data_IF_767181692535
#
_entry.id   IF_767181692535
#
_cell.length_a   1.000
_cell.length_b   1.000
_cell.length_c   1.000
_cell.angle_alpha   90.00
_cell.angle_beta   90.00
_cell.angle_gamma   90.00
#
_symmetry.space_group_name_H-M   'P 1'
#
loop_
_entity.id
_entity.type
_entity.pdbx_description
1 polymer ?
#
# COMPACT_ATOMS: atom_id res chain seq x y z
N UNK A 1 13.79 -7.66 -0.83
CA UNK A 1 12.68 -8.36 -1.87
C UNK A 1 13.91 -9.49 -2.50
N UNK A 2 13.66 -10.76 -2.63
CA UNK A 2 14.30 -11.83 -2.93
C UNK A 2 13.39 -11.61 -4.69
N UNK A 3 13.89 -11.51 -5.46
CA UNK A 3 13.48 -11.96 -7.22
C UNK A 3 14.52 -12.45 -8.00
N UNK A 4 13.71 -13.96 -8.42
CA UNK A 4 14.81 -15.15 -8.83
C UNK A 4 16.01 -14.80 -8.32
N UNK A 5 16.17 -15.07 -7.24
CA UNK A 5 16.96 -15.15 -6.40
C UNK A 5 18.52 -13.95 -6.10
N UNK A 6 17.64 -12.67 -7.00
CA UNK A 6 18.58 -11.68 -6.56
C UNK A 6 17.76 -10.95 -5.36
N UNK A 7 18.41 -10.10 -4.57
CA UNK A 7 18.19 -9.45 -3.17
C UNK A 7 17.93 -7.87 -4.26
N UNK A 8 16.96 -7.36 -4.23
CA UNK A 8 16.87 -6.07 -4.57
C UNK A 8 17.93 -4.74 -3.37
N UNK A 9 18.43 -4.18 -4.16
CA UNK A 9 19.49 -2.76 -3.18
C UNK A 9 18.73 -1.58 -3.25
N UNK A 10 19.44 -1.09 -2.60
CA UNK A 10 19.26 0.35 -2.61
C UNK A 10 19.70 1.15 -4.26
N UNK A 11 20.79 1.07 -4.26
CA UNK A 11 21.80 1.09 -5.71
C UNK A 11 20.91 0.63 -6.92
N UNK A 12 20.12 -0.86 -7.57
CA UNK A 12 19.64 -0.70 -7.86
C UNK A 12 17.87 -0.19 -8.34
N UNK A 13 17.79 0.25 -6.97
CA UNK A 13 16.42 1.04 -6.92
C UNK A 13 16.39 2.83 -7.38
N UNK A 14 17.77 3.31 -7.01
CA UNK A 14 18.53 4.68 -7.33
C UNK A 14 17.46 5.49 -6.02
N UNK A 15 17.70 4.61 -4.75
CA UNK A 15 17.15 5.32 -3.52
C UNK A 15 17.82 4.74 -2.08
N UNK A 16 17.59 5.51 -1.14
CA UNK A 16 18.25 5.57 -0.14
C UNK A 16 17.94 3.80 0.57
N UNK A 17 19.32 3.70 1.39
CA UNK A 17 18.83 1.74 2.41
C UNK A 17 17.69 1.74 2.64
N UNK A 18 17.64 2.78 3.90
CA UNK A 18 16.15 3.21 4.70
C UNK A 18 14.70 3.28 3.55
N UNK A 19 14.83 3.71 2.59
CA UNK A 19 13.43 3.38 1.33
C UNK A 19 13.47 2.17 1.12
N UNK A 20 14.32 1.51 0.86
CA UNK A 20 14.22 -0.33 0.38
C UNK A 20 13.64 -0.94 1.59
N UNK A 21 14.21 -0.28 2.84
CA UNK A 21 12.91 -1.00 4.02
C UNK A 21 11.42 -0.80 4.26
N UNK A 22 11.36 0.54 3.75
CA UNK A 22 9.81 1.06 3.42
C UNK A 22 8.98 0.26 2.51
N UNK A 23 9.73 0.12 1.39
CA UNK A 23 9.01 -0.58 0.46
C UNK A 23 8.94 -2.40 0.58
N UNK A 24 9.69 -2.51 1.28
CA UNK A 24 9.53 -4.03 1.92
C UNK A 24 8.98 -4.29 2.63
N UNK A 25 8.91 -2.99 3.80
CA UNK A 25 7.61 -3.39 4.60
C UNK A 25 6.08 -2.63 4.26
N UNK A 26 5.79 -2.20 2.87
CA UNK A 26 4.85 -2.06 2.48
C UNK A 26 4.08 -3.26 1.52
N UNK A 27 5.50 -3.86 0.85
CA UNK A 27 4.82 -4.86 0.07
C UNK A 27 4.32 -6.45 1.26
N UNK A 28 5.19 -6.32 2.21
CA UNK A 28 5.02 -7.37 3.12
C UNK A 28 3.42 -6.97 3.37
N UNK A 29 2.79 -6.11 4.03
CA UNK A 29 1.65 -5.13 4.45
C UNK A 29 0.35 -5.08 3.11
N UNK A 30 0.82 -5.76 2.15
CA UNK A 30 0.08 -5.97 0.62
C UNK A 30 0.46 -7.59 0.44
N UNK A 31 0.58 -8.31 1.42
CA UNK A 31 0.84 -9.94 1.10
C UNK A 31 1.35 -10.09 -0.14
N UNK A 32 2.59 -9.25 -0.69
CA UNK A 32 3.28 -9.48 -2.00
C UNK A 32 4.57 -10.00 -1.75
N UNK A 33 4.83 -10.13 -0.68
CA UNK A 33 6.40 -10.74 -0.49
C UNK A 33 5.96 -11.48 1.13
N UNK A 34 6.29 -12.62 0.99
CA UNK A 34 6.42 -13.46 2.30
C UNK A 34 7.64 -13.25 3.30
N UNK A 35 7.56 -13.17 4.86
CA UNK A 35 8.44 -12.42 5.97
C UNK A 35 9.70 -12.71 4.95
N UNK A 36 9.96 -13.93 4.99
CA UNK A 36 11.67 -14.18 4.58
C UNK A 36 12.11 -13.70 2.97
N UNK A 37 10.99 -12.70 2.99
CA UNK A 37 11.42 -11.84 1.47
C UNK A 37 11.21 -12.01 0.27
N UNK A 38 10.54 -13.27 0.23
CA UNK A 38 10.68 -13.64 -1.86
C UNK A 38 8.89 -13.04 -1.79
N UNK A 39 8.74 -13.41 -3.07
CA UNK A 39 7.28 -12.87 -3.97
C UNK A 39 6.22 -14.09 -3.49
N UNK A 40 5.28 -13.54 -3.21
CA UNK A 40 4.34 -14.41 -3.48
C UNK A 40 3.76 -14.29 -5.19
N UNK A 41 2.87 -15.43 -5.32
CA UNK A 41 1.91 -15.44 -6.10
C UNK A 41 1.32 -14.24 -7.07
N UNK A 42 1.15 -13.42 -6.08
CA UNK A 42 0.00 -12.33 -6.27
C UNK A 42 1.49 -11.08 -6.48
N UNK A 43 2.17 -11.54 -5.74
CA UNK A 43 3.71 -10.06 -5.85
C UNK A 43 4.26 -10.70 -7.31
N UNK A 44 4.23 -11.67 -7.19
CA UNK A 44 5.14 -11.92 -8.75
C UNK A 44 4.23 -11.62 -9.97
N UNK A 45 2.77 -11.83 -9.86
CA UNK A 45 1.56 -11.54 -10.60
C UNK A 45 1.89 -9.78 -10.63
N UNK A 46 2.13 -9.18 -9.48
CA UNK A 46 2.03 -7.70 -9.93
C UNK A 46 3.50 -7.41 -10.29
N UNK A 47 4.74 -8.21 -10.33
CA UNK A 47 5.82 -7.98 -10.58
C UNK A 47 6.61 -8.21 -12.22
N UNK A 48 5.52 -8.90 -13.05
CA UNK A 48 5.60 -9.16 -14.05
C UNK A 48 4.46 -8.50 -14.66
N UNK A 49 3.43 -7.88 -14.30
CA UNK A 49 2.70 -7.35 -15.35
C UNK A 49 2.94 -6.40 -16.07
N UNK A 50 2.53 -6.31 -17.53
CA UNK A 50 2.91 -4.65 -18.48
C UNK A 50 1.37 -4.17 -18.56
N UNK A 51 0.23 -4.46 -17.80
CA UNK A 51 -0.72 -3.78 -17.23
C UNK A 51 -1.34 -3.23 -16.05
N UNK A 52 -0.94 -2.03 -16.34
CA UNK A 52 -1.71 -0.75 -15.51
C UNK A 52 -2.57 -1.11 -14.15
N UNK A 53 -4.06 -1.47 -15.33
CA UNK A 53 -5.27 -1.84 -14.03
C UNK A 53 -5.08 -3.12 -13.58
N UNK A 54 -4.04 -4.27 -14.26
CA UNK A 54 -4.23 -5.41 -13.36
C UNK A 54 -3.62 -5.63 -12.52
N UNK A 55 -2.19 -4.92 -12.45
CA UNK A 55 -1.74 -5.06 -11.26
C UNK A 55 -2.04 -3.60 -10.05
N UNK A 56 -2.54 -2.61 -10.46
CA UNK A 56 -3.09 -1.75 -9.19
C UNK A 56 -4.56 -2.22 -8.78
N UNK A 57 -5.52 -2.76 -9.39
CA UNK A 57 -6.69 -3.61 -9.32
C UNK A 57 -6.16 -4.87 -7.83
N UNK A 58 -4.92 -5.51 -8.18
CA UNK A 58 -4.44 -6.65 -7.02
C UNK A 58 -3.70 -5.69 -5.71
N UNK A 59 -3.57 -4.62 -5.87
CA UNK A 59 -3.09 -3.97 -4.99
C UNK A 59 -4.28 -2.87 -3.93
N UNK A 60 -5.29 -2.56 -5.14
CA UNK A 60 -6.50 -2.70 -4.31
C UNK A 60 -7.17 -3.00 -3.56
N UNK A 61 -6.96 -4.50 -4.10
CA UNK A 61 -7.93 -5.56 -3.10
C UNK A 61 -6.84 -5.95 -1.82
N UNK A 62 -5.51 -6.17 -2.25
CA UNK A 62 -5.10 -6.33 -0.61
C UNK A 62 -4.97 -4.98 -0.20
N UNK A 63 -5.18 -3.57 -0.50
CA UNK A 63 -5.35 -2.68 0.28
C UNK A 63 -6.30 -2.65 1.26
N UNK A 64 -7.28 -3.07 0.57
CA UNK A 64 -8.68 -3.40 1.65
C UNK A 64 -8.98 -4.31 2.62
N UNK A 65 -7.95 -5.80 2.32
CA UNK A 65 -7.73 -6.78 3.06
C UNK A 65 -6.73 -6.31 4.34
N UNK A 66 -6.10 -5.14 4.21
CA UNK A 66 -4.71 -4.53 4.90
C UNK A 66 -5.99 -4.44 6.42
N UNK A 67 -5.24 -4.08 7.75
CA UNK A 67 -6.04 -3.63 9.11
C UNK A 67 -6.04 -2.16 8.36
N UNK A 68 -5.12 -1.69 7.64
CA UNK A 68 -5.56 -0.09 7.78
C UNK A 68 -6.26 0.08 6.54
N UNK A 69 -6.80 -0.38 5.36
CA UNK A 69 -7.64 -0.01 4.73
C UNK A 69 -9.23 -0.79 4.73
N UNK A 70 -9.10 -1.92 5.54
CA UNK A 70 -10.17 -2.43 6.31
C UNK A 70 -11.34 -1.53 7.42
N UNK A 71 -10.04 -1.02 8.27
CA UNK A 71 -10.52 0.14 9.37
C UNK A 71 -11.12 1.65 8.75
N UNK A 72 -10.19 1.76 7.56
CA UNK A 72 -10.48 3.14 7.03
C UNK A 72 -12.15 2.99 6.09
N UNK A 73 -12.51 1.87 5.51
CA UNK A 73 -13.65 1.19 4.89
C UNK A 73 -14.76 1.37 6.19
N UNK A 74 -14.84 0.58 7.37
CA UNK A 74 -15.42 0.04 8.35
C UNK A 74 -16.00 1.55 9.09
N UNK A 75 -14.97 2.56 9.20
CA UNK A 75 -15.37 3.71 10.00
C UNK A 75 -16.35 4.69 8.46
N UNK A 76 -16.18 4.56 7.31
CA UNK A 76 -17.34 5.04 6.77
C UNK A 76 -18.31 3.80 6.11
N UNK A 77 -18.65 3.20 7.07
CA UNK A 77 -19.86 1.84 6.56
C UNK A 77 -19.62 1.75 4.96
N UNK A 78 -18.87 1.20 4.21
CA UNK A 78 -18.28 1.29 3.06
C UNK A 78 -17.62 -0.12 2.51
N UNK A 79 -18.09 -1.29 1.72
CA UNK A 79 -17.41 -2.10 1.42
C UNK A 79 -16.46 -2.22 0.00
N UNK A 80 -15.78 -1.46 -0.38
CA UNK A 80 -15.00 -0.84 -1.44
C UNK A 80 -14.44 0.15 -1.06
N UNK A 81 -12.80 0.18 -1.40
CA UNK A 81 -12.00 1.33 -0.91
C UNK A 81 -12.35 2.34 -2.12
N UNK A 82 -13.11 2.06 -3.13
CA UNK A 82 -13.56 3.28 -4.41
C UNK A 82 -14.27 3.98 -4.00
N UNK A 83 -15.21 3.42 -2.93
CA UNK A 83 -16.59 4.31 -2.58
C UNK A 83 -16.29 5.63 -1.21
N UNK A 84 -14.90 5.22 -0.70
CA UNK A 84 -14.42 6.40 0.52
C UNK A 84 -14.06 7.30 -0.24
N UNK A 85 -14.12 8.54 1.12
CA UNK A 85 -14.17 9.56 1.10
C UNK A 85 -12.67 9.85 1.06
N UNK A 86 -12.25 10.15 0.12
CA UNK A 86 -10.71 10.07 0.42
C UNK A 86 -9.64 11.01 0.99
N UNK A 87 -10.80 12.10 1.41
CA UNK A 87 -10.51 13.55 2.22
C UNK A 87 -11.00 13.19 3.43
N UNK A 88 -11.22 11.93 3.71
CA UNK A 88 -11.05 11.45 5.51
C UNK A 88 -9.95 11.01 6.08
N UNK A 89 -9.08 10.83 5.16
CA UNK A 89 -8.05 10.25 5.11
C UNK A 89 -6.87 10.52 6.57
N UNK A 90 -6.97 12.39 6.92
CA UNK A 90 -6.00 12.73 7.56
C UNK A 90 -6.65 12.20 9.12
N UNK A 91 -8.48 12.73 8.66
CA UNK A 91 -9.03 12.63 10.23
C UNK A 91 -9.00 10.78 10.83
N UNK A 92 -8.74 9.98 10.11
CA UNK A 92 -8.74 8.85 9.84
C UNK A 92 -7.60 8.41 10.72
N UNK A 93 -6.33 8.84 10.06
CA UNK A 93 -4.82 8.44 11.02
C UNK A 93 -5.00 9.05 12.41
N UNK A 94 -5.50 10.43 12.45
CA UNK A 94 -5.19 11.09 13.73
C UNK A 94 -5.89 10.19 14.70
N UNK A 95 -7.47 9.90 14.62
CA UNK A 95 -7.82 8.76 15.72
C UNK A 95 -7.59 7.20 15.47
N UNK A 96 -6.73 6.71 14.81
CA UNK A 96 -6.64 5.60 14.96
C UNK A 96 -5.34 5.02 14.66
N UNK A 97 -4.40 6.16 14.55
CA UNK A 97 -3.18 5.90 14.66
C UNK A 97 -2.31 6.76 15.78
N UNK A 98 -2.72 6.36 16.99
CA UNK A 98 -2.04 6.95 18.35
C UNK A 98 -0.62 7.13 18.29
N UNK A 99 0.42 6.28 17.56
CA UNK A 99 2.19 6.92 17.52
C UNK A 99 2.45 7.81 16.76
N UNK A 100 1.42 8.25 15.71
CA UNK A 100 1.76 9.77 14.54
C UNK A 100 1.05 10.94 15.34
N UNK A 101 2.17 12.08 15.24
CA UNK A 101 1.61 13.37 14.96
C UNK A 101 0.39 13.82 14.46
N UNK A 102 -0.49 14.70 14.80
CA UNK A 102 -0.85 15.52 14.03
C UNK A 102 -0.56 15.55 12.90
N UNK A 103 0.59 16.49 13.03
CA UNK A 103 1.38 16.81 11.66
C UNK A 103 1.80 16.06 10.74
N UNK A 104 2.33 14.79 11.54
CA UNK A 104 2.66 13.32 10.41
C UNK A 104 1.56 12.53 10.05
N UNK A 105 0.34 12.58 10.79
CA UNK A 105 -0.87 12.13 9.99
C UNK A 105 -1.24 12.84 9.07
N UNK A 106 -1.30 14.74 8.88
CA UNK A 106 -1.84 15.00 7.94
C UNK A 106 -1.29 14.78 6.74
N UNK A 107 0.57 14.60 6.93
CA UNK A 107 1.52 14.46 5.81
C UNK A 107 0.94 13.05 4.91
N UNK A 108 1.09 11.84 5.64
CA UNK A 108 0.63 10.53 5.78
C UNK A 108 -0.39 10.39 4.76
N UNK A 109 -1.62 11.28 5.40
CA UNK A 109 -2.86 11.43 4.41
C UNK A 109 -2.56 11.51 3.03
N UNK A 110 -2.00 12.29 2.48
CA UNK A 110 -1.46 11.98 1.20
C UNK A 110 -1.38 11.10 0.28
N UNK A 111 -0.04 10.21 1.15
CA UNK A 111 -0.22 9.07 0.42
C UNK A 111 -1.23 8.10 0.27
N UNK A 112 -2.41 8.12 1.28
CA UNK A 112 -3.10 7.09 1.11
C UNK A 112 -4.61 7.82 0.11
N UNK A 113 -4.72 9.50 0.37
CA UNK A 113 -5.27 9.78 -0.78
C UNK A 113 -5.36 9.69 -2.68
N UNK A 114 -3.87 9.49 -2.68
CA UNK A 114 -3.44 9.31 -3.92
C UNK A 114 -3.47 8.06 -4.42
N UNK A 115 -3.18 7.04 -3.26
CA UNK A 115 -3.68 5.75 -3.65
C UNK A 115 -5.23 5.52 -3.93
N UNK A 116 -6.12 5.72 -3.30
CA UNK A 116 -7.58 6.07 -3.44
C UNK A 116 -8.10 6.19 -4.67
N UNK A 117 -6.93 7.89 -4.93
CA UNK A 117 -7.54 8.35 -6.34
C UNK A 117 -7.06 7.44 -7.45
N UNK A 118 -5.46 6.73 -7.66
CA UNK A 118 -5.53 5.74 -8.36
C UNK A 118 -6.21 4.59 -8.59
N UNK A 119 -6.60 4.25 -7.61
CA UNK A 119 -7.52 2.29 -7.72
C UNK A 119 -8.83 3.22 -8.63
N UNK A 120 -9.62 4.61 -8.14
CA UNK A 120 -10.80 4.94 -8.63
C UNK A 120 -10.37 5.48 -10.46
N UNK A 121 -8.95 5.58 -10.77
CA UNK A 121 -9.05 5.62 -12.39
C UNK A 121 -8.96 4.52 -13.06
N UNK A 122 -9.31 3.18 -12.21
CA UNK A 122 -9.07 1.67 -13.18
C UNK A 122 -10.67 1.34 -12.61
N UNK A 123 -11.32 1.81 -11.87
CA UNK A 123 -12.77 1.45 -11.42
C UNK A 123 -13.75 1.20 -12.78
#
# INVERSE_FOLDING_TARGET
>A
IVDRNRVVTAKELGVEPRQVSYYRDACKLLSLIHDYSSLTPLGMKVAVSQNDEEWVKIIQRQFEESDCGHIWMLKQDVSSILDIQENSAAEFLIENCNGLSDNTSRRRAQTLKSWVRKFKEFA
#
